data_IF_599404300847
#
_entry.id   IF_599404300847
#
_cell.length_a   1.000
_cell.length_b   1.000
_cell.length_c   1.000
_cell.angle_alpha   90.00
_cell.angle_beta   90.00
_cell.angle_gamma   90.00
#
_symmetry.space_group_name_H-M   'P 1'
#
loop_
_entity.id
_entity.type
_entity.pdbx_description
1 polymer ?
#
# COMPACT_ATOMS: atom_id res chain seq x y z
N UNK A 1 19.03 -0.09 -12.36
CA UNK A 1 17.81 0.06 -11.52
C UNK A 1 17.99 1.82 -10.84
N UNK A 2 17.92 2.83 -11.21
CA UNK A 2 17.72 3.60 -9.60
C UNK A 2 16.08 4.29 -9.25
N UNK A 3 15.64 3.40 -8.16
CA UNK A 3 14.21 3.47 -7.56
C UNK A 3 14.19 5.06 -6.80
N UNK A 4 12.92 5.45 -7.69
CA UNK A 4 12.85 6.97 -7.39
C UNK A 4 11.45 7.02 -6.80
N UNK A 5 11.20 7.62 -5.65
CA UNK A 5 9.87 8.13 -5.25
C UNK A 5 10.15 9.99 -4.68
N UNK A 6 9.32 10.20 -5.63
CA UNK A 6 8.98 11.76 -5.79
C UNK A 6 7.64 12.36 -5.78
N UNK A 7 7.26 12.94 -4.73
CA UNK A 7 6.26 13.25 -4.79
C UNK A 7 6.05 14.50 -4.05
N UNK A 8 4.62 14.93 -3.40
CA UNK A 8 4.17 15.86 -2.37
C UNK A 8 3.13 15.47 -1.59
N UNK A 9 3.16 15.79 -0.04
CA UNK A 9 2.28 15.33 0.84
C UNK A 9 1.73 16.38 1.55
N UNK A 10 0.24 16.19 2.11
CA UNK A 10 -0.43 16.96 3.50
C UNK A 10 0.78 17.89 4.18
N UNK A 11 2.59 17.05 4.61
CA UNK A 11 3.14 17.53 5.42
C UNK A 11 4.42 18.29 4.57
N UNK A 12 4.43 18.55 3.42
CA UNK A 12 4.86 18.95 2.67
C UNK A 12 4.28 20.70 2.07
N UNK A 13 3.12 20.07 1.62
CA UNK A 13 2.38 21.15 0.94
C UNK A 13 1.36 21.55 1.57
N UNK A 14 0.50 22.82 1.24
CA UNK A 14 -0.77 23.03 1.50
C UNK A 14 -1.82 22.90 0.88
N UNK A 15 -2.93 23.02 0.96
CA UNK A 15 -4.09 21.85 -0.02
C UNK A 15 -4.12 23.25 -1.02
N UNK A 16 -3.82 24.13 -1.18
CA UNK A 16 -4.14 24.65 -2.42
C UNK A 16 -3.27 24.79 -3.59
N UNK A 17 -1.46 24.13 -3.12
CA UNK A 17 -1.01 23.46 -3.91
C UNK A 17 -1.16 21.92 -4.05
N UNK A 18 -1.62 21.28 -3.04
CA UNK A 18 -2.19 19.88 -3.72
C UNK A 18 -3.12 19.84 -4.73
N UNK A 19 -4.18 20.34 -4.42
CA UNK A 19 -5.38 20.59 -5.38
C UNK A 19 -4.80 20.57 -6.67
N UNK A 20 -3.56 21.30 -7.10
CA UNK A 20 -3.08 21.69 -8.49
C UNK A 20 -2.87 20.69 -9.31
N UNK A 21 -1.87 20.09 -8.38
CA UNK A 21 -1.25 18.54 -9.07
C UNK A 21 -2.04 17.42 -8.14
N UNK A 22 -3.04 17.22 -7.85
CA UNK A 22 -3.96 16.13 -7.57
C UNK A 22 -4.48 15.13 -9.26
N UNK A 23 -4.72 14.34 -9.53
CA UNK A 23 -4.77 13.51 -10.78
C UNK A 23 -6.33 12.91 -10.56
N UNK A 24 -6.75 13.64 -11.29
CA UNK A 24 -7.96 12.61 -11.50
C UNK A 24 -8.05 11.35 -12.10
N UNK A 25 -9.09 10.54 -11.95
CA UNK A 25 -8.82 9.30 -12.87
C UNK A 25 -9.02 9.46 -14.18
N UNK A 26 -10.09 10.17 -14.66
CA UNK A 26 -9.82 10.05 -16.00
C UNK A 26 -8.62 11.02 -17.02
N UNK A 27 -7.82 10.96 -16.14
CA UNK A 27 -6.89 11.59 -16.78
C UNK A 27 -5.48 10.79 -16.86
N UNK A 28 -5.50 9.50 -15.73
CA UNK A 28 -4.64 9.01 -15.21
C UNK A 28 -3.89 8.20 -16.36
N UNK A 29 -4.78 7.68 -16.98
CA UNK A 29 -4.03 6.58 -18.17
C UNK A 29 -2.67 7.51 -19.46
N UNK A 30 -3.55 9.04 -19.44
CA UNK A 30 -2.60 9.62 -20.54
C UNK A 30 -1.54 10.45 -19.79
N UNK A 31 -1.91 10.68 -18.60
CA UNK A 31 -0.50 11.58 -17.75
C UNK A 31 0.42 10.30 -17.55
N UNK A 32 0.37 9.28 -16.73
CA UNK A 32 1.17 7.77 -16.49
C UNK A 32 1.95 7.73 -18.04
N UNK A 33 0.87 7.80 -19.29
CA UNK A 33 1.68 7.46 -20.15
C UNK A 33 2.66 8.53 -20.98
N UNK A 34 2.19 9.65 -20.58
CA UNK A 34 3.10 11.15 -20.72
C UNK A 34 4.52 11.53 -20.37
N UNK A 35 4.03 10.41 -18.57
CA UNK A 35 5.54 10.14 -17.93
C UNK A 35 6.74 9.14 -18.72
N UNK A 36 6.47 8.04 -18.84
CA UNK A 36 6.88 6.92 -19.53
C UNK A 36 7.46 7.25 -21.04
N UNK A 37 7.04 8.47 -21.76
CA UNK A 37 7.49 9.38 -22.92
C UNK A 37 8.63 9.70 -22.68
N UNK A 38 9.00 10.22 -21.17
CA UNK A 38 9.82 11.06 -20.93
C UNK A 38 11.45 9.88 -21.03
N UNK A 39 12.21 10.76 -21.60
CA UNK A 39 13.89 9.95 -21.58
C UNK A 39 14.42 9.85 -20.70
N UNK A 40 15.03 8.73 -20.05
CA UNK A 40 15.40 7.63 -19.22
C UNK A 40 14.42 7.40 -18.22
N UNK A 41 13.14 7.44 -18.11
CA UNK A 41 11.61 6.57 -17.37
C UNK A 41 11.38 5.39 -17.77
N UNK A 42 12.08 4.35 -17.39
CA UNK A 42 11.99 2.90 -17.76
C UNK A 42 10.38 2.16 -17.16
N UNK A 43 10.15 2.95 -16.08
CA UNK A 43 8.76 2.37 -15.58
C UNK A 43 8.50 3.39 -14.79
N UNK A 44 7.04 3.32 -14.41
CA UNK A 44 6.68 3.82 -13.39
C UNK A 44 5.32 3.50 -12.89
N UNK A 45 5.07 4.46 -12.07
CA UNK A 45 3.54 4.02 -11.14
C UNK A 45 2.87 5.22 -10.71
N UNK A 46 2.32 5.71 -10.94
CA UNK A 46 1.35 7.26 -9.87
C UNK A 46 0.34 6.73 -8.59
N UNK A 47 0.68 7.38 -7.42
CA UNK A 47 -0.37 7.44 -6.84
C UNK A 47 -0.78 8.78 -6.68
N UNK A 48 -2.04 8.88 -6.52
CA UNK A 48 -2.70 10.02 -6.39
C UNK A 48 -3.91 10.13 -5.37
N UNK A 49 -3.96 10.91 -4.15
CA UNK A 49 -5.06 10.70 -3.54
C UNK A 49 -5.11 12.50 -2.78
N UNK A 50 -6.49 12.56 -1.70
CA UNK A 50 -6.42 13.74 -1.42
C UNK A 50 -5.29 14.41 -0.49
N UNK A 51 -4.31 13.20 -0.31
CA UNK A 51 -3.94 13.51 0.81
C UNK A 51 -2.06 14.01 0.25
N UNK A 52 -1.77 13.40 -0.82
CA UNK A 52 -0.48 13.05 -1.51
C UNK A 52 -0.58 12.88 -3.03
N UNK A 53 0.37 13.45 -4.07
CA UNK A 53 0.31 12.98 -5.40
C UNK A 53 1.94 12.65 -5.22
N UNK A 54 1.97 11.04 -5.62
CA UNK A 54 3.16 10.43 -5.68
C UNK A 54 3.90 10.07 -6.57
N UNK A 55 5.02 9.61 -7.41
CA UNK A 55 5.44 9.30 -8.35
C UNK A 55 6.80 7.79 -7.94
N UNK A 56 6.12 7.14 -8.37
CA UNK A 56 7.52 6.24 -8.23
C UNK A 56 7.57 5.93 -9.89
N UNK A 57 9.40 5.32 -9.76
CA UNK A 57 9.65 5.13 -10.96
C UNK A 57 11.46 4.27 -11.14
N UNK A 58 11.72 4.01 -12.15
CA UNK A 58 12.88 3.59 -12.08
C UNK A 58 13.41 5.07 -13.13
N UNK A 59 14.52 5.40 -12.92
CA UNK A 59 14.83 6.62 -13.96
C UNK A 59 16.16 6.99 -13.22
N UNK A 60 17.06 7.14 -14.44
CA UNK A 60 18.33 8.00 -13.90
C UNK A 60 18.73 9.35 -14.00
N UNK A 61 17.17 9.72 -14.32
CA UNK A 61 17.25 11.34 -14.25
C UNK A 61 16.37 11.91 -13.26
N UNK A 62 16.32 11.74 -12.29
CA UNK A 62 15.27 11.65 -11.03
C UNK A 62 14.49 13.21 -11.09
N UNK A 63 15.26 14.44 -11.59
CA UNK A 63 15.11 15.94 -11.06
C UNK A 63 14.50 16.03 -12.80
N UNK A 64 13.80 15.22 -13.72
CA UNK A 64 12.99 15.43 -15.00
C UNK A 64 11.70 15.00 -13.78
N UNK A 65 11.30 14.45 -13.25
CA UNK A 65 9.79 13.78 -12.57
C UNK A 65 9.55 15.13 -12.53
N UNK A 66 10.36 16.51 -11.82
CA UNK A 66 9.66 17.36 -10.39
C UNK A 66 9.63 18.21 -11.84
N UNK A 67 10.23 18.52 -12.95
CA UNK A 67 9.44 19.65 -14.41
C UNK A 67 8.73 19.36 -15.21
N UNK A 68 8.65 17.64 -15.21
CA UNK A 68 7.47 17.42 -15.73
C UNK A 68 6.36 17.45 -15.21
N UNK A 69 6.30 17.35 -13.19
CA UNK A 69 5.06 17.28 -13.15
C UNK A 69 5.05 18.75 -12.87
N UNK A 70 5.23 19.98 -13.23
CA UNK A 70 5.33 21.14 -12.89
C UNK A 70 4.54 21.58 -14.15
N UNK A 71 5.38 20.96 -15.20
CA UNK A 71 4.36 21.33 -16.95
C UNK A 71 3.32 20.85 -17.08
N UNK A 72 2.80 19.51 -16.65
CA UNK A 72 1.63 18.72 -17.11
C UNK A 72 0.59 19.76 -15.88
N UNK A 73 0.58 20.30 -15.13
CA UNK A 73 -0.01 20.90 -14.04
C UNK A 73 -0.06 21.87 -14.18
N UNK A 74 0.82 22.65 -14.88
CA UNK A 74 0.87 24.21 -15.19
C UNK A 74 1.25 24.95 -13.91
N UNK A 75 1.82 24.46 -13.19
CA UNK A 75 2.12 24.93 -11.61
C UNK A 75 3.59 25.43 -11.70
N UNK A 76 3.95 26.70 -11.44
CA UNK A 76 4.84 27.05 -11.13
C UNK A 76 6.66 26.28 -10.43
N UNK A 77 7.13 26.01 -11.37
CA UNK A 77 8.59 25.15 -11.04
C UNK A 77 9.04 25.22 -9.43
N UNK A 78 8.98 26.95 -9.64
CA UNK A 78 9.69 27.13 -8.01
C UNK A 78 8.25 26.76 -6.89
N UNK A 79 7.71 26.87 -6.96
CA UNK A 79 6.12 26.44 -5.97
C UNK A 79 6.17 24.79 -5.86
N UNK A 80 6.51 24.22 -6.50
CA UNK A 80 6.41 22.93 -6.84
C UNK A 80 7.93 22.12 -5.99
N UNK A 81 9.03 22.65 -6.12
CA UNK A 81 10.40 22.62 -5.47
C UNK A 81 10.51 22.69 -4.39
N UNK A 82 9.48 23.77 -3.74
CA UNK A 82 9.38 23.99 -2.16
C UNK A 82 8.41 22.65 -1.03
N UNK A 83 7.96 22.29 -2.06
CA UNK A 83 7.20 21.47 -1.44
C UNK A 83 6.98 20.02 -1.71
N UNK A 84 8.05 19.67 -2.69
CA UNK A 84 8.53 18.14 -3.72
C UNK A 84 9.44 17.93 -2.92
N UNK A 85 9.39 16.69 -2.25
CA UNK A 85 10.38 15.57 -2.08
C UNK A 85 11.04 14.86 -2.95
N UNK A 86 11.87 14.46 -3.28
CA UNK A 86 12.52 13.49 -4.16
C UNK A 86 13.46 12.21 -2.89
N UNK A 87 13.46 11.12 -3.14
CA UNK A 87 13.96 10.22 -2.38
C UNK A 87 14.41 9.03 -3.49
N UNK A 88 15.80 8.61 -3.36
CA UNK A 88 16.81 7.73 -4.07
C UNK A 88 16.76 6.93 -4.07
N UNK A 89 16.68 5.19 -4.63
CA UNK A 89 17.66 3.86 -4.06
C UNK A 89 16.97 3.59 -2.87
N UNK A 90 17.29 3.53 -2.04
CA UNK A 90 16.82 3.24 -0.68
C UNK A 90 16.14 3.75 0.07
N UNK A 91 16.30 5.39 0.05
CA UNK A 91 15.48 6.11 1.00
C UNK A 91 14.42 6.29 -0.05
N UNK A 92 14.27 6.07 -1.17
CA UNK A 92 12.96 5.77 -1.99
C UNK A 92 12.21 4.94 -1.34
N UNK A 93 12.24 3.27 -1.05
CA UNK A 93 12.21 2.17 -0.82
C UNK A 93 11.40 2.29 0.40
N UNK A 94 12.66 2.68 1.50
CA UNK A 94 12.29 3.70 2.60
C UNK A 94 10.57 4.32 2.85
N UNK A 95 10.76 5.79 1.93
CA UNK A 95 9.79 6.18 1.84
C UNK A 95 8.23 5.38 1.71
N UNK A 96 8.49 4.45 0.86
CA UNK A 96 7.06 3.74 0.18
C UNK A 96 7.26 2.80 0.90
N UNK A 97 7.87 2.26 1.80
CA UNK A 97 7.42 1.11 2.81
C UNK A 97 6.56 2.16 4.50
N UNK A 98 7.28 3.43 4.65
CA UNK A 98 6.39 4.04 5.24
C UNK A 98 4.93 4.55 4.71
N UNK A 99 4.79 4.67 3.74
CA UNK A 99 3.51 4.97 2.84
C UNK A 99 2.65 4.15 3.48
N UNK A 100 3.17 2.86 3.08
CA UNK A 100 1.91 1.64 2.57
C UNK A 100 2.10 1.20 3.93
N UNK A 101 2.41 1.47 5.31
CA UNK A 101 2.65 1.07 6.38
C UNK A 101 1.46 2.20 7.06
N UNK A 102 0.90 3.29 6.37
CA UNK A 102 0.26 4.40 7.40
C UNK A 102 0.78 5.23 7.99
N UNK A 103 2.23 5.26 7.86
CA UNK A 103 3.06 6.05 9.02
C UNK A 103 3.13 7.60 8.68
N UNK A 104 3.07 7.50 7.49
CA UNK A 104 2.78 8.28 6.65
C UNK A 104 1.52 9.37 6.15
N UNK A 105 0.53 8.66 6.50
CA UNK A 105 -0.53 9.27 6.50
C UNK A 105 -0.95 10.44 7.81
N UNK A 106 -1.94 11.44 6.87
CA UNK A 106 -2.60 12.13 8.09
C UNK A 106 -3.42 11.43 9.16
N UNK A 107 -3.62 10.78 9.07
CA UNK A 107 -4.26 9.91 10.13
C UNK A 107 -3.29 8.42 9.91
N UNK A 108 -2.29 8.49 10.86
CA UNK A 108 -1.29 7.49 11.41
C UNK A 108 -2.08 6.16 11.33
N UNK A 109 -1.75 5.61 10.64
CA UNK A 109 -2.52 3.98 10.83
C UNK A 109 -3.69 3.49 9.79
N UNK A 110 -3.91 4.55 8.93
CA UNK A 110 -5.19 4.12 8.11
C UNK A 110 -5.01 2.82 7.19
N UNK A 111 -6.10 2.18 7.01
CA UNK A 111 -5.65 1.04 5.96
C UNK A 111 -6.04 1.05 4.79
N UNK A 112 -6.63 2.54 4.41
CA UNK A 112 -6.94 2.79 3.04
C UNK A 112 -5.69 2.90 1.93
N UNK A 113 -4.16 3.58 2.59
CA UNK A 113 -3.54 3.91 1.79
C UNK A 113 -2.77 2.82 1.06
N UNK A 114 -2.75 1.65 2.25
CA UNK A 114 -2.05 0.43 1.50
C UNK A 114 -2.90 -0.01 -0.18
N UNK A 115 -4.18 -0.28 0.47
CA UNK A 115 -5.22 -0.67 -0.66
C UNK A 115 -5.20 0.52 -1.94
N UNK A 116 -5.07 1.92 -1.85
CA UNK A 116 -4.87 2.92 -2.93
C UNK A 116 -3.65 2.53 -3.61
N UNK A 117 -2.09 2.33 -2.87
CA UNK A 117 -0.84 2.13 -3.47
C UNK A 117 -1.19 0.91 -4.58
N UNK A 118 -2.00 -0.06 -3.73
CA UNK A 118 -2.24 -1.64 -4.45
C UNK A 118 -2.87 -1.38 -5.87
N UNK A 119 -3.78 -0.13 -5.80
CA UNK A 119 -4.95 0.20 -7.14
C UNK A 119 -4.17 0.88 -7.77
N UNK A 120 -2.93 1.88 -7.46
CA UNK A 120 -1.92 2.42 -8.41
C UNK A 120 -1.04 1.45 -8.80
N UNK A 121 -0.41 0.41 -8.10
CA UNK A 121 0.62 -0.25 -8.74
C UNK A 121 -0.24 -1.23 -9.96
N UNK A 122 -1.76 -1.87 -9.53
CA UNK A 122 -2.32 -2.50 -10.73
C UNK A 122 -2.85 -1.94 -11.95
N UNK A 123 -3.13 -0.09 -11.98
CA UNK A 123 -3.42 0.13 -13.13
C UNK A 123 -2.04 0.48 -13.43
N UNK A 124 -0.90 0.84 -13.03
CA UNK A 124 0.77 0.70 -13.58
C UNK A 124 0.88 -0.62 -14.82
N UNK A 125 0.86 -1.77 -14.09
CA UNK A 125 0.80 -2.86 -14.71
C UNK A 125 -0.17 -3.10 -15.60
N UNK A 126 -1.38 -2.80 -15.66
CA UNK A 126 -2.27 -3.21 -17.04
C UNK A 126 -2.09 -2.22 -18.08
N UNK A 127 -0.91 -0.66 -17.89
CA UNK A 127 -1.14 0.07 -18.94
C UNK A 127 0.65 -0.12 -19.24
N UNK A 128 1.03 -1.55 -19.20
CA UNK A 128 2.41 -2.01 -18.98
C UNK A 128 3.74 -1.19 -18.70
N UNK A 129 3.61 -0.16 -17.94
CA UNK A 129 4.18 1.18 -17.25
C UNK A 129 5.02 0.45 -15.90
N UNK A 130 4.59 -0.88 -15.29
CA UNK A 130 5.57 -1.44 -14.58
C UNK A 130 5.99 -2.99 -15.31
N UNK A 131 6.78 -3.23 -15.03
CA UNK A 131 7.77 -4.45 -15.97
C UNK A 131 8.15 -5.39 -14.92
N UNK A 132 9.75 -5.24 -15.17
CA UNK A 132 10.85 -6.05 -14.39
C UNK A 132 11.48 -5.72 -12.76
N UNK A 133 11.29 -4.54 -13.01
CA UNK A 133 12.18 -3.31 -11.91
C UNK A 133 11.37 -3.04 -10.49
N UNK A 134 9.97 -2.21 -11.04
CA UNK A 134 9.65 -2.06 -10.20
C UNK A 134 8.95 -3.54 -8.93
N UNK A 135 8.19 -4.23 -10.28
CA UNK A 135 7.04 -4.75 -9.76
C UNK A 135 8.08 -5.78 -8.18
N UNK A 136 9.46 -5.84 -8.39
CA UNK A 136 9.76 -7.18 -7.41
C UNK A 136 9.92 -5.86 -5.99
N UNK A 137 9.84 -4.66 -6.00
CA UNK A 137 9.39 -3.57 -5.08
C UNK A 137 8.24 -3.17 -4.26
N UNK A 138 7.48 -3.14 -5.45
CA UNK A 138 5.90 -3.13 -5.04
C UNK A 138 5.58 -4.15 -3.99
N UNK A 139 6.11 -5.63 -4.57
CA UNK A 139 5.57 -6.90 -3.67
C UNK A 139 6.21 -6.92 -2.57
N UNK A 140 7.25 -6.91 -3.07
CA UNK A 140 8.26 -6.73 -1.30
C UNK A 140 7.76 -5.45 -0.39
N UNK A 141 7.03 -4.69 -0.74
CA UNK A 141 6.80 -3.41 0.03
C UNK A 141 5.42 -4.01 0.77
N UNK A 142 4.42 -4.42 -0.09
CA UNK A 142 3.15 -4.87 0.20
C UNK A 142 3.27 -5.91 1.23
N UNK A 143 4.18 -6.59 1.40
CA UNK A 143 4.34 -8.19 2.24
C UNK A 143 5.08 -7.35 3.52
N UNK A 144 5.71 -6.63 3.42
CA UNK A 144 6.68 -5.72 4.39
C UNK A 144 5.39 -4.80 5.34
N UNK A 145 4.78 -4.00 4.41
CA UNK A 145 3.56 -2.84 5.07
C UNK A 145 2.89 -3.70 6.08
N UNK A 146 1.94 -5.45 5.64
CA UNK A 146 1.52 -5.98 6.63
C UNK A 146 2.24 -6.48 7.33
N UNK A 147 3.02 -7.17 7.28
CA UNK A 147 3.91 -7.53 9.23
C UNK A 147 4.24 -6.35 9.75
N UNK A 148 4.87 -5.28 9.11
CA UNK A 148 4.94 -3.75 10.17
C UNK A 148 3.94 -3.66 10.90
N UNK A 149 2.75 -3.03 10.08
CA UNK A 149 1.52 -3.59 10.60
C UNK A 149 0.79 -4.16 11.60
N UNK A 150 0.57 -5.31 11.39
CA UNK A 150 0.44 -6.55 12.48
C UNK A 150 1.55 -6.20 13.59
N UNK A 151 2.47 -6.24 13.71
CA UNK A 151 3.61 -6.35 14.70
C UNK A 151 3.58 -5.21 15.74
N UNK A 152 3.48 -3.78 15.17
CA UNK A 152 3.30 -3.12 15.50
C UNK A 152 2.02 -2.50 16.23
N UNK A 153 0.98 -3.11 15.63
CA UNK A 153 -0.06 -2.61 16.07
C UNK A 153 -0.63 -1.11 15.52
N UNK A 154 0.09 -0.56 14.50
CA UNK A 154 -0.21 0.91 14.39
C UNK A 154 -1.79 1.08 13.27
N UNK A 155 -1.85 -0.38 12.58
CA UNK A 155 -3.43 -0.32 12.68
C UNK A 155 -4.54 -0.28 13.38
N UNK A 156 -4.53 -0.70 14.73
CA UNK A 156 -5.52 -1.10 15.61
C UNK A 156 -6.45 -0.44 16.22
N UNK A 157 -5.80 1.20 16.34
CA UNK A 157 -6.06 2.21 17.23
C UNK A 157 -6.79 3.34 16.09
N UNK A 158 -8.20 3.62 16.64
CA UNK A 158 -8.96 4.44 15.94
C UNK A 158 -7.82 5.61 15.87
N UNK A 159 -8.51 6.06 14.54
CA UNK A 159 -7.82 7.42 13.84
C UNK A 159 -8.48 8.52 13.57
N UNK A 160 -9.98 8.70 13.38
CA UNK A 160 -11.05 9.77 13.52
C UNK A 160 -12.09 9.40 14.25
N UNK A 161 -13.06 10.22 14.43
CA UNK A 161 -14.15 10.07 14.93
C UNK A 161 -15.00 8.66 14.27
N UNK A 162 -15.28 9.24 12.59
CA UNK A 162 -15.90 8.14 11.79
C UNK A 162 -15.18 6.70 12.55
N UNK A 163 -14.04 6.48 12.03
CA UNK A 163 -13.40 5.01 12.27
C UNK A 163 -13.37 4.30 13.94
N UNK A 164 -13.27 5.64 14.48
CA UNK A 164 -14.37 5.07 16.00
C UNK A 164 -15.32 4.68 16.24
N UNK A 165 -15.87 5.30 15.38
CA UNK A 165 -17.15 4.58 15.05
C UNK A 165 -17.44 3.48 14.48
N UNK A 166 -16.72 3.29 13.39
CA UNK A 166 -17.39 1.82 13.22
C UNK A 166 -16.57 0.95 13.62
N UNK A 167 -15.06 0.74 14.23
CA UNK A 167 -14.74 -0.12 15.13
C UNK A 167 -15.88 -0.04 16.38
N UNK A 168 -16.34 0.80 16.96
CA UNK A 168 -17.25 0.54 18.44
C UNK A 168 -18.54 -0.21 17.98
N UNK A 169 -18.96 0.32 16.62
CA UNK A 169 -20.14 -1.03 15.88
C UNK A 169 -19.55 -1.87 16.21
N UNK A 170 -18.36 -2.59 15.36
CA UNK A 170 -17.96 -4.09 15.11
C UNK A 170 -17.75 -4.84 16.47
N UNK A 171 -17.77 -4.08 17.98
CA UNK A 171 -17.80 -4.43 18.84
C UNK A 171 -19.02 -5.44 19.24
N UNK A 172 -19.87 -4.83 19.37
CA UNK A 172 -21.73 -5.16 19.24
C UNK A 172 -22.16 -6.01 18.03
N UNK A 173 -21.72 -5.66 16.58
CA UNK A 173 -22.10 -6.40 15.53
C UNK A 173 -21.08 -7.59 14.72
N UNK A 174 -21.01 -8.47 14.76
CA UNK A 174 -20.14 -9.48 13.78
C UNK A 174 -20.23 -9.94 12.81
N UNK A 175 -21.47 -9.36 12.13
CA UNK A 175 -21.72 -9.76 10.87
C UNK A 175 -22.23 -8.78 10.20
N UNK A 176 -21.69 -7.80 9.60
CA UNK A 176 -22.13 -6.52 8.77
C UNK A 176 -22.67 -6.55 7.82
N UNK A 177 -23.02 -7.67 6.63
CA UNK A 177 -24.26 -8.04 5.87
C UNK A 177 -25.61 -7.59 6.28
N UNK A 178 -25.96 -8.36 7.24
CA UNK A 178 -26.95 -8.18 7.51
C UNK A 178 -27.73 -7.33 8.47
N UNK A 179 -26.66 -6.16 8.72
CA UNK A 179 -26.71 -4.63 8.96
C UNK A 179 -27.78 -3.79 8.60
N UNK A 180 -28.94 -3.05 9.13
CA UNK A 180 -29.45 -2.12 8.33
C UNK A 180 -28.96 -1.02 9.41
N UNK A 181 -28.62 -0.01 8.23
CA UNK A 181 -27.55 1.66 8.56
C UNK A 181 -29.06 2.72 8.61
N UNK A 182 -29.40 3.15 9.23
CA UNK A 182 -30.16 4.66 9.15
C UNK A 182 -29.02 6.06 9.29
N UNK A 183 -28.76 6.52 8.94
CA UNK A 183 -28.17 8.21 8.62
C UNK A 183 -29.50 9.21 8.65
N UNK A 184 -29.36 9.67 9.74
CA UNK A 184 -30.17 11.04 9.79
C UNK A 184 -29.21 11.90 9.84
N UNK A 185 -29.21 13.01 8.58
CA UNK A 185 -28.27 14.12 8.54
C UNK A 185 -27.43 13.69 7.42
N UNK A 186 -26.99 14.75 7.18
CA UNK A 186 -25.51 14.25 5.82
C UNK A 186 -24.46 15.45 5.88
N UNK A 187 -24.02 14.66 7.01
CA UNK A 187 -23.03 15.91 7.41
C UNK A 187 -21.89 14.80 7.28
N UNK A 188 -20.36 15.79 6.85
CA UNK A 188 -19.33 14.76 6.28
C UNK A 188 -19.14 13.61 7.01
N UNK A 189 -18.69 13.48 8.24
CA UNK A 189 -18.61 12.70 9.27
C UNK A 189 -19.96 11.38 9.24
N UNK A 190 -20.65 11.64 9.68
CA UNK A 190 -21.90 10.50 9.33
C UNK A 190 -21.43 9.68 7.73
N UNK A 191 -21.21 10.44 6.78
CA UNK A 191 -21.19 10.35 5.12
C UNK A 191 -19.62 9.44 5.52
N UNK A 192 -18.90 9.84 6.37
CA UNK A 192 -17.39 8.72 6.33
C UNK A 192 -17.67 7.79 6.82
N UNK A 193 -18.52 7.62 8.14
CA UNK A 193 -18.92 6.27 8.95
C UNK A 193 -19.53 5.13 8.14
N UNK A 194 -20.59 5.77 7.05
CA UNK A 194 -21.25 5.03 6.56
C UNK A 194 -20.90 4.04 5.35
N UNK A 195 -19.43 5.29 4.84
CA UNK A 195 -18.10 4.86 3.68
C UNK A 195 -17.81 3.67 4.38
N UNK A 196 -17.09 3.66 5.67
CA UNK A 196 -16.49 2.80 6.36
C UNK A 196 -17.50 1.41 6.14
N UNK A 197 -18.39 1.93 6.92
CA UNK A 197 -19.67 0.55 7.41
C UNK A 197 -19.91 -0.09 6.21
N UNK A 198 -19.67 0.84 4.90
CA UNK A 198 -20.67 0.12 3.28
C UNK A 198 -18.61 -0.87 2.54
N UNK A 199 -17.71 -0.31 3.14
CA UNK A 199 -16.26 -1.25 3.41
C UNK A 199 -16.28 -2.23 4.01
N UNK A 200 -16.66 -2.45 5.06
CA UNK A 200 -17.27 -3.69 6.04
C UNK A 200 -18.30 -4.48 5.64
N UNK A 201 -18.80 -3.81 4.44
CA UNK A 201 -19.64 -5.40 3.84
C UNK A 201 -21.43 -5.14 4.18
N UNK A 202 -21.88 -3.84 5.14
CA UNK A 202 -22.82 -3.14 4.99
C UNK A 202 -23.73 -2.73 3.52
N UNK A 203 -24.69 -2.92 3.30
CA UNK A 203 -25.81 -3.10 2.20
C UNK A 203 -26.78 -2.39 1.91
N UNK A 204 -26.95 -2.50 2.92
CA UNK A 204 -28.79 -1.59 3.69
C UNK A 204 -28.70 -0.44 4.59
N UNK A 205 -28.60 0.70 3.30
CA UNK A 205 -28.56 1.84 3.69
C UNK A 205 -30.09 3.05 3.52
N UNK A 206 -30.64 3.32 4.82
CA UNK A 206 -31.07 4.39 4.82
C UNK A 206 -30.84 6.13 5.37
N UNK A 207 -31.32 6.56 4.57
CA UNK A 207 -31.09 8.04 4.63
C UNK A 207 -32.15 9.23 4.59
N UNK A 208 -32.11 9.92 5.58
CA UNK A 208 -33.34 11.05 6.03
C UNK A 208 -32.57 12.20 6.51
N UNK A 209 -32.57 13.63 5.44
CA UNK A 209 -31.71 14.80 5.56
C UNK A 209 -32.99 16.00 5.30
N UNK A 210 -32.45 16.96 5.98
CA UNK A 210 -33.44 18.41 5.99
C UNK A 210 -33.83 18.52 4.09
N UNK A 211 -32.53 17.89 3.69
CA UNK A 211 -33.16 18.38 2.49
C UNK A 211 -33.10 17.30 1.39
N UNK A 212 -34.31 16.90 1.03
CA UNK A 212 -34.58 15.24 -0.03
C UNK A 212 -33.22 15.46 -1.10
N UNK A 213 -33.18 16.70 -1.77
CA UNK A 213 -31.75 16.49 -2.29
C UNK A 213 -30.34 15.63 -2.07
N UNK A 214 -29.89 16.22 -0.66
CA UNK A 214 -28.70 15.60 0.10
C UNK A 214 -29.31 13.90 0.70
N UNK A 215 -30.42 14.13 0.85
CA UNK A 215 -30.19 12.45 1.43
C UNK A 215 -29.90 11.50 0.05
N UNK A 216 -30.80 12.40 -1.31
CA UNK A 216 -30.57 11.16 -2.08
C UNK A 216 -29.18 11.40 -2.72
N UNK A 217 -28.61 12.52 -2.76
CA UNK A 217 -27.31 12.38 -2.92
C UNK A 217 -26.27 11.11 -2.67
N UNK A 218 -26.81 11.41 -0.75
CA UNK A 218 -25.73 10.54 0.16
C UNK A 218 -26.29 8.92 -0.15
N UNK A 219 -27.76 8.62 -0.34
CA UNK A 219 -28.03 7.64 -0.44
C UNK A 219 -27.95 7.00 -1.79
N UNK A 220 -27.37 7.49 -2.88
CA UNK A 220 -27.29 6.59 -4.23
C UNK A 220 -25.56 6.64 -3.95
N UNK A 221 -24.48 7.07 -3.51
CA UNK A 221 -23.65 6.33 -2.92
C UNK A 221 -23.44 4.85 -2.69
N UNK A 222 -24.49 4.60 -1.91
CA UNK A 222 -24.50 3.44 -1.14
C UNK A 222 -25.70 2.38 -2.01
N UNK A 223 -26.05 2.75 -2.59
CA UNK A 223 -27.77 2.64 -3.21
C UNK A 223 -28.83 2.01 -2.17
N UNK A 224 -28.12 3.06 -1.40
CA UNK A 224 -29.75 3.26 -0.13
C UNK A 224 -30.99 4.04 -0.37
N UNK A 225 -31.88 3.43 0.91
CA UNK A 225 -33.31 4.36 0.09
C UNK A 225 -33.33 5.59 0.82
N UNK A 226 -33.82 6.33 0.03
CA UNK A 226 -33.73 7.85 0.71
C UNK A 226 -35.39 7.85 1.23
N UNK A 227 -35.24 8.69 2.27
CA UNK A 227 -36.28 9.01 3.36
C UNK A 227 -36.63 10.35 3.47
N UNK A 228 -37.90 10.78 3.64
CA UNK A 228 -38.13 11.82 4.62
C UNK A 228 -37.89 11.85 5.79
N UNK A 229 -37.33 12.98 6.72
CA UNK A 229 -37.37 13.99 8.05
C UNK A 229 -38.61 13.13 8.54
N UNK A 230 -39.95 13.10 8.27
CA UNK A 230 -41.45 12.81 8.40
C UNK A 230 -41.26 11.48 8.63
N UNK A 231 -40.49 10.59 7.85
CA UNK A 231 -40.92 9.23 7.88
C UNK A 231 -39.69 8.33 8.86
N UNK A 232 -38.82 9.38 9.94
CA UNK A 232 -38.00 8.83 10.76
C UNK A 232 -38.97 7.72 11.57
N UNK A 233 -39.89 8.43 12.36
CA UNK A 233 -40.83 7.33 13.30
C UNK A 233 -41.15 5.47 12.67
N UNK A 234 -41.08 5.85 11.28
CA UNK A 234 -41.91 4.84 10.52
C UNK A 234 -40.51 3.44 10.85
N UNK A 235 -39.12 4.44 10.17
CA UNK A 235 -38.54 3.43 9.85
C UNK A 235 -37.36 2.89 10.48
N UNK A 236 -37.25 3.95 11.89
CA UNK A 236 -36.99 3.83 12.88
C UNK A 236 -36.78 2.38 13.56
N UNK A 237 -37.93 1.24 13.69
CA UNK A 237 -37.93 0.25 14.17
C UNK A 237 -37.26 -0.41 13.30
N UNK A 238 -36.58 -0.43 12.22
CA UNK A 238 -36.08 -1.40 10.91
C UNK A 238 -34.80 -1.13 11.34
N UNK A 239 -34.17 -0.24 11.86
CA UNK A 239 -32.40 0.21 12.01
C UNK A 239 -31.88 -0.40 12.91
N UNK A 240 -31.07 -1.26 12.71
CA UNK A 240 -30.03 -1.68 13.69
C UNK A 240 -28.84 -0.97 14.41
N UNK A 241 -28.48 -0.34 13.41
CA UNK A 241 -27.23 0.61 13.97
C UNK A 241 -28.30 1.99 12.91
N UNK A 242 -28.59 3.49 13.96
CA UNK A 242 -29.02 4.52 13.71
C UNK A 242 -27.76 5.43 14.02
N UNK A 243 -27.62 6.43 12.89
CA UNK A 243 -26.27 7.26 13.35
C UNK A 243 -26.96 8.63 12.63
N UNK A 244 -26.90 9.81 13.65
CA UNK A 244 -27.60 11.02 13.62
C UNK A 244 -25.93 11.91 13.15
N UNK A 245 -26.44 13.00 12.32
CA UNK A 245 -25.55 13.80 12.22
C UNK A 245 -26.02 15.21 11.65
N UNK A 246 -27.12 15.45 12.30
CA UNK A 246 -27.86 16.49 11.90
C UNK A 246 -26.96 18.44 12.68
N UNK A 247 -27.80 19.19 12.09
CA UNK A 247 -27.33 20.85 12.75
C UNK A 247 -28.88 21.30 13.27
N UNK A 248 -29.69 20.43 14.03
CA UNK A 248 -30.85 20.74 14.83
C UNK A 248 -30.53 21.24 15.83
N UNK A 249 -30.98 22.05 16.55
CA UNK A 249 -30.74 23.07 17.69
C UNK A 249 -31.40 22.25 19.11
N UNK A 250 -32.13 21.19 18.95
CA UNK A 250 -32.68 20.39 19.99
C UNK A 250 -32.56 19.16 19.61
N UNK A 251 -33.10 18.20 20.81
CA UNK A 251 -32.47 16.95 20.55
C UNK A 251 -34.62 16.57 19.81
N UNK A 252 -34.52 15.64 18.90
CA UNK A 252 -36.00 15.13 18.06
C UNK A 252 -35.70 13.90 18.15
N UNK A 253 -35.18 12.88 18.75
CA UNK A 253 -35.11 11.37 18.82
C UNK A 253 -34.89 11.68 20.23
N UNK A 254 -36.31 11.05 20.84
CA UNK A 254 -36.68 11.12 22.29
C UNK A 254 -36.66 9.79 22.98
N UNK A 255 -36.81 9.58 23.99
CA UNK A 255 -37.41 8.19 24.93
C UNK A 255 -38.52 7.34 24.29
N UNK A 256 -39.43 8.47 24.08
CA UNK A 256 -40.51 7.97 23.70
C UNK A 256 -40.94 6.71 22.49
N UNK A 257 -40.40 7.85 21.37
CA UNK A 257 -40.07 7.64 19.89
C UNK A 257 -39.22 6.42 19.94
N UNK A 258 -37.77 6.13 20.65
CA UNK A 258 -37.09 4.89 20.52
C UNK A 258 -38.01 3.88 21.28
N UNK A 259 -38.54 3.56 22.27
CA UNK A 259 -39.86 2.83 23.33
C UNK A 259 -40.86 2.35 22.38
N UNK A 260 -40.87 3.21 21.43
CA UNK A 260 -42.48 2.91 20.63
C UNK A 260 -41.61 1.67 19.46
N UNK A 261 -40.21 2.41 18.57
CA UNK A 261 -39.58 1.25 17.62
C UNK A 261 -38.77 0.20 18.53
N UNK A 262 -38.73 -0.14 19.50
CA UNK A 262 -38.07 -1.18 20.70
C UNK A 262 -39.23 -2.33 20.27
N UNK A 263 -40.47 -1.67 20.47
CA UNK A 263 -41.82 -2.84 20.88
C UNK A 263 -42.21 -3.47 19.77
N UNK A 264 -42.04 -2.15 18.22
CA UNK A 264 -42.45 -2.74 16.98
C UNK A 264 -41.37 -4.05 16.48
N UNK A 265 -39.47 -4.03 17.29
CA UNK A 265 -38.67 -4.71 16.75
C UNK A 265 -38.50 -5.85 17.54
N UNK A 266 -40.05 -6.43 18.79
CA UNK A 266 -39.59 -7.55 19.46
C UNK A 266 -38.36 -7.08 21.00
N UNK A 267 -38.21 -5.98 21.16
CA UNK A 267 -37.17 -5.34 21.69
C UNK A 267 -35.76 -5.69 21.55
N UNK A 268 -35.59 -6.35 19.87
CA UNK A 268 -34.04 -6.68 19.52
C UNK A 268 -33.22 -5.22 19.54
N UNK A 269 -32.35 -5.45 20.06
CA UNK A 269 -30.78 -4.30 20.50
C UNK A 269 -31.07 -3.57 19.08
N UNK A 270 -31.08 -2.35 19.61
CA UNK A 270 -30.61 -0.96 19.22
C UNK A 270 -29.04 -0.64 19.51
N UNK A 271 -28.95 0.31 18.31
CA UNK A 271 -26.97 1.13 18.62
C UNK A 271 -27.62 2.07 17.98
N UNK A 272 -27.43 3.26 18.60
CA UNK A 272 -27.35 4.34 18.33
C UNK A 272 -25.77 5.72 18.28
N UNK A 273 -26.00 6.16 17.80
CA UNK A 273 -24.80 6.98 17.68
C UNK A 273 -25.21 8.36 17.17
N UNK A 274 -25.01 9.33 18.32
CA UNK A 274 -25.15 10.82 18.10
C UNK A 274 -23.88 11.42 17.87
N UNK A 275 -23.74 12.12 16.45
CA UNK A 275 -22.40 12.53 15.70
C UNK A 275 -22.73 13.93 16.08
N UNK A 276 -24.25 15.13 16.03
CA UNK A 276 -24.10 16.17 16.67
C UNK A 276 -23.55 16.75 17.44
N UNK A 277 -23.73 18.18 17.48
CA UNK A 277 -23.13 19.21 18.68
C UNK A 277 -23.86 20.26 18.01
N UNK A 278 -25.07 20.60 18.60
CA UNK A 278 -26.11 20.25 19.45
C UNK A 278 -26.36 18.75 19.12
N UNK A 279 -26.25 17.80 20.03
CA UNK A 279 -27.52 16.53 20.06
C UNK A 279 -28.76 16.73 19.89
N UNK A 280 -28.64 15.24 18.67
CA UNK A 280 -29.93 15.18 18.02
C UNK A 280 -30.39 13.99 18.60
N UNK A 281 -30.07 13.50 19.87
CA UNK A 281 -30.34 11.90 20.68
C UNK A 281 -30.64 12.63 22.04
N UNK A 282 -32.23 12.38 22.60
CA UNK A 282 -32.36 12.89 24.28
C UNK A 282 -31.47 12.07 24.71
N UNK A 283 -30.39 12.56 26.12
CA UNK A 283 -29.34 11.22 27.37
C UNK A 283 -30.05 10.50 27.78
N UNK A 284 -31.16 10.27 27.96
CA UNK A 284 -32.83 9.36 28.74
C UNK A 284 -33.05 8.38 27.94
N UNK A 285 -32.40 8.42 26.46
CA UNK A 285 -32.54 7.21 25.54
C UNK A 285 -31.65 5.98 25.99
N UNK A 286 -29.99 6.20 26.12
CA UNK A 286 -29.16 5.65 26.81
C UNK A 286 -29.56 4.70 28.08
N UNK A 287 -30.65 5.18 28.96
CA UNK A 287 -30.96 4.38 30.13
C UNK A 287 -32.53 3.57 29.38
N UNK A 288 -32.41 2.84 28.35
CA UNK A 288 -33.81 2.11 27.34
C UNK A 288 -33.25 0.71 27.48
N UNK A 289 -33.23 -0.10 28.23
CA UNK A 289 -32.95 -1.78 27.82
C UNK A 289 -32.59 -2.24 27.23
N UNK A 290 -32.07 -2.76 26.11
CA UNK A 290 -31.46 -3.25 24.62
C UNK A 290 -31.32 -2.08 23.92
N UNK A 291 -30.93 -0.61 24.30
CA UNK A 291 -30.83 0.33 23.81
C UNK A 291 -28.74 0.89 23.94
N UNK A 292 -28.05 0.98 23.00
CA UNK A 292 -26.80 1.50 23.24
C UNK A 292 -26.95 2.49 22.74
N UNK A 293 -26.31 3.99 23.23
CA UNK A 293 -26.13 5.45 23.41
C UNK A 293 -24.91 5.64 22.86
N UNK A 294 -23.81 5.93 22.41
CA UNK A 294 -23.22 6.66 21.80
C UNK A 294 -22.61 8.47 21.57
N UNK A 295 -22.36 8.94 21.74
CA UNK A 295 -22.01 10.54 21.22
C UNK A 295 -20.69 10.83 20.73
N UNK A 296 -20.20 12.03 20.06
CA UNK A 296 -19.21 12.54 19.83
C UNK A 296 -18.00 12.32 21.11
N UNK A 297 -18.03 12.48 22.33
CA UNK A 297 -17.33 12.66 23.38
C UNK A 297 -16.93 11.00 24.09
N UNK A 298 -17.89 10.57 23.76
CA UNK A 298 -17.23 8.91 24.21
C UNK A 298 -16.71 8.92 23.12
N UNK A 299 -16.36 8.85 21.73
CA UNK A 299 -15.59 8.56 20.90
C UNK A 299 -14.59 9.58 20.51
N UNK A 300 -14.07 10.49 21.05
CA UNK A 300 -13.07 11.06 21.82
C UNK A 300 -12.34 11.05 22.92
N UNK A 301 -13.08 10.49 23.69
CA UNK A 301 -12.51 10.04 24.78
C UNK A 301 -11.40 8.15 24.38
N UNK A 302 -12.18 7.81 23.16
CA UNK A 302 -11.44 6.76 23.06
C UNK A 302 -10.25 7.03 21.89
N UNK A 303 -10.29 7.97 21.13
CA UNK A 303 -8.90 8.21 20.46
C UNK A 303 -7.89 8.94 21.44
N UNK A 304 -8.53 9.89 22.27
CA UNK A 304 -7.58 10.16 22.97
C UNK A 304 -6.81 8.98 23.89
N UNK A 305 -7.50 8.17 24.66
CA UNK A 305 -6.50 7.23 24.98
C UNK A 305 -5.70 6.04 24.46
N UNK A 306 -6.58 6.42 22.67
CA UNK A 306 -5.12 5.69 21.60
C UNK A 306 -3.96 6.43 21.29
N UNK A 307 -3.99 7.56 21.83
CA UNK A 307 -2.69 8.52 21.10
C UNK A 307 -1.39 8.08 21.57
N UNK A 308 -1.20 7.82 23.24
CA UNK A 308 -0.12 7.15 23.51
C UNK A 308 0.44 5.96 23.39
N UNK A 309 -0.68 4.78 23.13
CA UNK A 309 -0.45 3.93 22.36
C UNK A 309 -0.10 3.66 20.71
N UNK A 310 -0.39 4.80 20.13
CA UNK A 310 -0.45 5.08 18.76
C UNK A 310 1.20 5.65 18.01
N UNK A 311 1.42 6.81 19.16
CA UNK A 311 2.60 7.08 19.30
C UNK A 311 4.37 5.74 19.39
N UNK A 312 3.67 5.30 20.41
CA UNK A 312 4.80 3.63 20.64
C UNK A 312 4.70 2.97 19.33
N UNK A 313 3.07 2.70 19.19
CA UNK A 313 2.71 1.66 17.99
C UNK A 313 3.53 2.50 17.14
N UNK A 314 3.73 4.08 16.55
CA UNK A 314 4.54 4.33 15.54
C UNK A 314 5.72 4.24 15.84
N UNK A 315 6.48 4.63 16.76
CA UNK A 315 7.86 4.43 16.80
C UNK A 315 8.61 2.78 16.74
N UNK A 316 7.41 1.38 17.08
CA UNK A 316 7.87 0.09 16.62
C UNK A 316 7.70 0.39 15.33
N UNK A 317 6.71 0.95 14.65
CA UNK A 317 6.64 0.60 13.01
C UNK A 317 7.92 1.50 12.02
N UNK A 318 8.58 2.30 13.23
CA UNK A 318 9.30 2.52 12.41
C UNK A 318 10.87 1.90 12.41
N UNK A 319 11.08 0.99 13.63
CA UNK A 319 12.15 0.44 13.65
C UNK A 319 11.72 -1.04 13.18
N UNK A 320 10.48 -1.51 12.77
CA UNK A 320 10.10 -2.81 12.21
C UNK A 320 10.60 -2.08 10.45
N UNK A 321 10.51 -0.55 10.08
CA UNK A 321 10.43 -0.43 9.07
C UNK A 321 12.13 -0.80 8.47
N UNK A 322 13.04 0.15 9.25
CA UNK A 322 14.78 0.08 8.59
C UNK A 322 14.82 -1.66 9.30
N UNK A 323 14.75 -2.30 10.10
CA UNK A 323 14.86 -3.94 9.89
C UNK A 323 14.06 -4.47 8.19
N UNK A 324 13.05 -4.25 7.70
CA UNK A 324 12.61 -4.87 6.62
C UNK A 324 13.63 -4.09 5.19
N UNK A 325 13.83 -2.44 5.67
CA UNK A 325 14.88 -1.87 4.38
C UNK A 325 16.19 -2.84 4.33
N UNK A 326 16.31 -3.22 5.41
CA UNK A 326 17.89 -4.10 5.52
C UNK A 326 17.53 -5.31 4.59
N UNK A 327 16.46 -5.98 5.25
CA UNK A 327 16.09 -7.08 4.35
C UNK A 327 15.90 -7.07 2.80
N UNK A 328 15.18 -6.19 2.68
CA UNK A 328 14.87 -5.74 1.17
C UNK A 328 16.42 -5.30 0.37
N UNK A 329 17.25 -4.77 1.31
CA UNK A 329 18.68 -4.72 0.66
C UNK A 329 19.29 -5.72 0.22
N UNK A 330 19.38 -6.85 1.54
CA UNK A 330 19.99 -7.94 1.05
C UNK A 330 19.55 -9.17 -0.20
N UNK A 331 17.73 -8.86 0.19
CA UNK A 331 17.32 -9.76 -1.06
C UNK A 331 17.54 -9.25 -2.33
N UNK A 332 17.71 -8.03 -2.58
CA UNK A 332 17.95 -7.49 -4.01
C UNK A 332 19.12 -7.95 -4.29
N UNK A 333 20.22 -7.53 -3.16
CA UNK A 333 21.68 -8.04 -4.06
C UNK A 333 21.27 -9.71 -4.36
N UNK A 334 21.20 -10.24 -3.56
CA UNK A 334 21.06 -12.22 -3.62
C UNK A 334 20.09 -11.91 -5.50
N UNK A 335 19.20 -11.19 -5.35
CA UNK A 335 18.42 -11.24 -6.98
C UNK A 335 19.61 -10.72 -7.91
N UNK A 336 20.57 -10.05 -7.78
CA UNK A 336 21.77 -9.30 -9.20
C UNK A 336 22.66 -10.39 -9.07
N UNK A 337 22.82 -11.12 -7.43
CA UNK A 337 23.67 -12.43 -7.94
C UNK A 337 23.28 -13.80 -8.39
N UNK A 338 22.24 -13.69 -8.64
CA UNK A 338 21.33 -15.05 -9.37
C UNK A 338 21.47 -14.61 -10.77
N UNK A 339 20.61 -13.53 -11.37
CA UNK A 339 21.45 -12.92 -13.02
C UNK A 339 22.82 -13.52 -13.28
N UNK A 340 23.35 -12.90 -12.36
CA UNK A 340 24.67 -13.24 -13.06
C UNK A 340 25.50 -14.34 -12.65
N UNK A 341 24.91 -15.02 -12.15
CA UNK A 341 25.23 -16.85 -11.77
C UNK A 341 24.59 -17.25 -13.22
N UNK A 342 23.53 -17.09 -13.15
CA UNK A 342 22.44 -17.76 -14.53
C UNK A 342 23.29 -17.14 -15.93
N UNK A 343 23.40 -16.13 -16.50
CA UNK A 343 24.25 -15.82 -17.32
C UNK A 343 26.26 -16.22 -17.55
N UNK A 344 26.48 -16.54 -16.16
CA UNK A 344 27.84 -17.25 -15.97
C UNK A 344 27.48 -18.60 -17.04
N UNK A 345 26.37 -19.66 -15.92
CA UNK A 345 26.03 -20.38 -16.42
C UNK A 345 25.53 -21.17 -18.18
N UNK A 346 24.97 -20.16 -18.36
CA UNK A 346 24.30 -19.91 -19.74
C UNK A 346 25.63 -20.09 -20.81
N UNK A 347 26.58 -19.03 -20.37
CA UNK A 347 27.50 -19.13 -21.54
C UNK A 347 28.54 -20.29 -21.71
N UNK A 348 29.01 -20.45 -20.31
CA UNK A 348 29.58 -21.95 -20.21
C UNK A 348 28.98 -23.46 -20.74
N UNK A 349 27.31 -22.91 -20.72
CA UNK A 349 26.34 -24.33 -21.79
C UNK A 349 26.86 -24.35 -23.15
N UNK A 350 26.43 -22.91 -23.47
CA UNK A 350 26.59 -22.26 -25.10
C UNK A 350 27.91 -22.56 -25.49
N UNK A 351 29.38 -22.60 -24.77
CA UNK A 351 30.33 -22.94 -25.21
C UNK A 351 30.72 -24.35 -24.88
N UNK A 352 30.41 -25.38 -24.22
CA UNK A 352 30.35 -26.51 -24.36
C UNK A 352 29.46 -27.37 -25.79
N UNK A 353 28.51 -27.13 -25.60
CA UNK A 353 27.59 -27.39 -26.91
C UNK A 353 28.16 -27.04 -28.19
N UNK A 354 29.41 -25.88 -28.09
CA UNK A 354 29.95 -25.20 -29.47
C UNK A 354 31.10 -26.55 -30.05
N UNK A 355 31.34 -26.89 -29.01
CA UNK A 355 32.18 -27.74 -28.60
C UNK A 355 31.98 -29.23 -29.18
N UNK A 356 31.05 -29.12 -28.81
CA UNK A 356 30.23 -30.70 -28.94
C UNK A 356 29.98 -30.86 -30.62
N UNK A 357 28.87 -29.88 -31.02
CA UNK A 357 28.71 -29.78 -32.28
C UNK A 357 30.24 -29.66 -33.18
N UNK A 358 31.50 -29.18 -32.98
CA UNK A 358 32.81 -29.24 -33.53
C UNK A 358 33.16 -30.87 -33.71
N UNK A 359 33.03 -31.17 -31.97
CA UNK A 359 33.92 -32.82 -32.60
C UNK A 359 33.09 -33.55 -33.16
N UNK A 360 31.48 -33.31 -32.74
CA UNK A 360 30.89 -34.52 -33.86
C UNK A 360 31.08 -34.63 -35.19
N UNK A 361 31.46 -32.77 -35.58
CA UNK A 361 31.65 -32.91 -36.94
C UNK A 361 33.30 -33.69 -37.28
N UNK A 362 33.96 -33.68 -36.67
CA UNK A 362 35.40 -34.48 -36.49
C UNK A 362 35.16 -36.04 -36.72
N UNK A 363 33.64 -36.47 -35.71
CA UNK A 363 33.98 -38.10 -35.92
C UNK A 363 32.82 -38.06 -37.12
N UNK A 364 32.38 -37.44 -37.73
CA UNK A 364 31.43 -37.75 -38.72
C UNK A 364 32.14 -37.74 -39.93
N UNK A 365 33.29 -37.12 -40.13
CA UNK A 365 34.70 -36.72 -40.91
C UNK A 365 35.64 -38.12 -41.15
N UNK A 366 35.49 -39.16 -40.41
CA UNK A 366 36.03 -40.35 -40.04
C UNK A 366 36.78 -40.00 -39.41
N UNK A 367 36.87 -39.00 -38.39
CA UNK A 367 38.56 -38.97 -37.37
C UNK A 367 38.10 -40.27 -36.18
N UNK A 368 39.09 -40.43 -35.91
CA UNK A 368 39.50 -41.58 -34.38
C UNK A 368 38.63 -40.99 -33.52
N UNK A 369 37.24 -41.74 -32.99
CA UNK A 369 36.85 -41.25 -31.89
C UNK A 369 37.67 -41.02 -30.31
N UNK A 370 38.38 -42.16 -29.80
CA UNK A 370 39.10 -41.76 -28.85
C UNK A 370 39.92 -40.71 -28.71
N UNK A 371 40.58 -40.09 -29.71
CA UNK A 371 41.47 -39.09 -30.18
C UNK A 371 41.02 -37.37 -30.21
N UNK A 372 39.52 -37.54 -30.69
CA UNK A 372 38.94 -36.81 -30.83
C UNK A 372 37.64 -36.12 -29.17
N UNK A 373 37.49 -37.39 -28.71
CA UNK A 373 37.16 -36.88 -27.39
C UNK A 373 38.33 -36.10 -26.17
N UNK A 374 39.40 -36.78 -26.22
CA UNK A 374 40.95 -36.22 -25.78
C UNK A 374 40.98 -34.66 -26.25
N UNK A 375 41.15 -34.20 -27.21
CA UNK A 375 40.89 -33.07 -27.79
C UNK A 375 40.17 -32.45 -27.70
N UNK A 376 38.48 -33.02 -27.60
CA UNK A 376 37.36 -31.85 -26.57
C UNK A 376 37.32 -31.70 -25.60
N UNK A 377 37.56 -32.61 -24.62
CA UNK A 377 37.79 -32.22 -23.66
C UNK A 377 39.12 -31.49 -22.97
N UNK A 378 40.72 -31.31 -23.47
CA UNK A 378 41.34 -30.10 -23.46
C UNK A 378 40.99 -28.80 -23.91
N UNK A 379 40.25 -28.86 -25.10
CA UNK A 379 39.62 -27.53 -25.41
C UNK A 379 38.59 -27.04 -24.64
N UNK A 380 38.11 -27.73 -23.88
CA UNK A 380 36.80 -27.36 -23.51
C UNK A 380 37.29 -27.05 -22.20
N UNK A 381 38.35 -27.33 -21.50
CA UNK A 381 38.49 -27.00 -20.39
C UNK A 381 39.03 -25.52 -20.53
N UNK A 382 40.14 -25.60 -21.23
CA UNK A 382 41.03 -24.49 -21.77
C UNK A 382 40.01 -23.39 -22.48
N UNK A 383 38.45 -23.59 -22.88
CA UNK A 383 37.82 -22.58 -23.11
C UNK A 383 37.32 -22.07 -22.03
N UNK A 384 36.72 -22.64 -20.67
CA UNK A 384 35.69 -23.09 -19.84
C UNK A 384 36.72 -21.72 -18.42
N UNK A 385 38.08 -22.26 -18.49
CA UNK A 385 38.91 -21.42 -17.55
C UNK A 385 39.78 -20.29 -18.20
N UNK A 386 39.59 -19.83 -19.01
CA UNK A 386 40.43 -19.03 -20.01
C UNK A 386 40.14 -17.80 -19.44
N UNK A 387 38.62 -17.33 -19.21
CA UNK A 387 38.18 -15.96 -18.66
C UNK A 387 38.36 -16.07 -17.44
N UNK A 388 38.14 -16.36 -16.81
CA UNK A 388 38.80 -16.54 -15.35
C UNK A 388 40.30 -16.54 -14.81
N UNK A 389 40.91 -17.06 -15.43
CA UNK A 389 42.19 -17.25 -15.55
C UNK A 389 42.75 -15.84 -15.92
N UNK A 390 42.33 -15.21 -17.10
CA UNK A 390 42.55 -13.82 -17.34
C UNK A 390 42.49 -12.92 -15.88
N UNK A 391 40.86 -13.09 -15.90
CA UNK A 391 40.60 -11.68 -14.79
C UNK A 391 41.42 -12.15 -13.84
N UNK A 392 41.77 -13.27 -12.90
CA UNK A 392 42.72 -13.31 -11.82
C UNK A 392 43.76 -12.54 -12.26
N UNK A 393 44.78 -12.91 -13.15
CA UNK A 393 45.92 -12.26 -13.54
C UNK A 393 45.95 -10.51 -13.37
N UNK A 394 44.59 -10.58 -13.89
CA UNK A 394 44.46 -8.55 -14.30
C UNK A 394 43.86 -8.25 -12.71
N UNK A 395 43.38 -8.65 -12.32
CA UNK A 395 43.50 -8.45 -10.55
C UNK A 395 44.58 -8.52 -9.87
N UNK A 396 45.39 -9.51 -9.65
CA UNK A 396 47.03 -9.71 -9.10
C UNK A 396 47.54 -8.34 -9.83
N UNK A 397 47.54 -8.23 -10.75
CA UNK A 397 48.22 -7.18 -11.30
C UNK A 397 47.97 -5.51 -11.24
N UNK A 398 46.42 -5.46 -10.73
CA UNK A 398 46.02 -4.12 -10.16
C UNK A 398 45.73 -4.02 -8.88
N UNK A 399 46.02 -5.21 -8.01
CA UNK A 399 46.38 -5.05 -6.35
C UNK A 399 45.22 -4.87 -5.63
N UNK A 400 44.28 -5.67 -6.05
CA UNK A 400 43.11 -5.66 -5.91
C UNK A 400 43.09 -7.38 -4.93
N UNK A 401 43.30 -7.23 -3.86
CA UNK A 401 43.72 -8.16 -2.79
C UNK A 401 42.53 -8.76 -2.18
N UNK A 402 41.47 -7.68 -1.97
CA UNK A 402 40.07 -8.64 -1.72
C UNK A 402 39.51 -9.08 -2.64
N UNK A 403 38.99 -8.83 -3.64
CA UNK A 403 38.67 -9.98 -5.14
C UNK A 403 39.66 -11.00 -5.13
N UNK A 404 40.89 -11.00 -4.77
CA UNK A 404 42.03 -12.41 -4.81
C UNK A 404 40.99 -13.31 -3.81
N UNK A 405 41.26 -12.40 -2.68
CA UNK A 405 39.87 -13.14 -1.45
C UNK A 405 38.66 -14.22 -1.58
N UNK A 406 38.12 -13.17 -2.45
CA UNK A 406 36.83 -13.59 -2.86
C UNK A 406 36.93 -14.87 -4.21
N UNK A 407 37.85 -14.59 -5.46
CA UNK A 407 38.19 -15.92 -6.05
C UNK A 407 38.53 -17.17 -5.32
N UNK A 408 39.37 -16.72 -4.41
CA UNK A 408 40.44 -18.16 -3.85
C UNK A 408 39.02 -18.41 -2.67
N UNK A 409 37.67 -17.74 -2.28
CA UNK A 409 37.09 -18.71 -1.56
C UNK A 409 35.71 -19.40 -2.40
N UNK A 410 35.57 -18.96 -3.58
CA UNK A 410 35.13 -19.38 -5.27
C UNK A 410 35.41 -20.75 -5.59
N UNK A 411 36.50 -20.85 -5.80
CA UNK A 411 37.45 -21.95 -6.08
C UNK A 411 37.43 -22.98 -5.61
N UNK A 412 38.15 -23.11 -3.76
CA UNK A 412 38.24 -23.70 -2.50
C UNK A 412 37.07 -24.55 -2.29
N UNK A 413 36.92 -25.17 -3.60
CA UNK A 413 35.40 -26.40 -3.27
C UNK A 413 36.17 -27.58 -1.95
N UNK A 414 37.03 -27.37 -0.98
CA UNK A 414 37.02 -28.63 -0.24
C UNK A 414 35.73 -29.09 0.60
N UNK A 415 35.54 -30.37 0.22
CA UNK A 415 34.50 -30.51 0.61
C UNK A 415 34.01 -30.41 1.83
N UNK A 416 33.19 -29.75 2.07
CA UNK A 416 32.71 -29.55 3.57
C UNK A 416 32.12 -30.72 4.03
N UNK A 417 32.68 -31.63 5.05
CA UNK A 417 32.00 -32.73 5.73
C UNK A 417 30.52 -31.97 6.35
N UNK A 418 29.33 -31.86 5.83
CA UNK A 418 28.25 -31.97 6.14
C UNK A 418 28.24 -33.04 7.94
N UNK A 419 28.74 -32.20 9.14
CA UNK A 419 28.54 -32.88 10.24
C UNK A 419 27.34 -32.22 10.11
N UNK A 420 26.13 -32.79 10.49
CA UNK A 420 24.95 -33.13 10.73
C UNK A 420 24.98 -32.60 12.84
N UNK A 421 24.81 -31.61 12.29
CA UNK A 421 24.39 -30.96 13.59
C UNK A 421 22.70 -30.11 13.38
N UNK A 422 21.72 -30.61 14.58
CA UNK A 422 20.56 -30.31 14.64
C UNK A 422 20.29 -29.08 14.54
N UNK A 423 18.98 -28.38 13.42
CA UNK A 423 18.67 -26.95 14.10
C UNK A 423 17.30 -26.95 14.69
N UNK A 424 17.39 -26.56 15.90
CA UNK A 424 16.20 -26.34 16.83
C UNK A 424 15.95 -25.09 16.76
#
# INVERSE_FOLDING_TARGET
MVFVACGLNHKTAPIDVREKVAIPEAVQDSLLTSLMDLPHVNEAAILSTCNRTEIYCDTQEPQAIANWLAQEHQVSEHLLSQSLYLYEGHEGVKHTLRVASGLDSMMIGEPQILGQMKQAYQHACRLGAVKTELRPVFEYVFRASKRIRTRSGIGTNPVSIAYAAVQLIGQFFSDYQSLRVFLIGSGETASLVAKYLHQQGVREFMVASRTLENAQQLADVFKGQTLSIGDIPQYLPSADVVISATACPLPFINKSLVEHALKQRNQSPMFLLDLAVPRDIEENVGEIQNVQLYNVDHLQTMIEKGMDERRNAALQAEQLIDSELNNYIRWHRSLRAKETICDFRSQMQLLAQAEIRKTMNQIDKGHNLHQALIEYSERLINKLTHAPTVGLRQMAWDGQEELLEVAQYLFNTSPIKLNHEEIS
#
